data_IF_629850405142
#
_entry.id   IF_629850405142
#
_cell.length_a   1.000
_cell.length_b   1.000
_cell.length_c   1.000
_cell.angle_alpha   90.00
_cell.angle_beta   90.00
_cell.angle_gamma   90.00
#
_symmetry.space_group_name_H-M   'P 1'
#
loop_
_entity.id
_entity.type
_entity.pdbx_description
1 polymer ?
#
# COMPACT_ATOMS: atom_id res chain seq x y z
N UNK A 1 37.53 -38.07 -13.62
CA UNK A 1 36.82 -37.33 -12.96
C UNK A 1 38.07 -36.47 -12.28
N UNK A 2 37.89 -35.17 -12.41
CA UNK A 2 38.81 -34.14 -12.19
C UNK A 2 39.23 -34.17 -10.57
N UNK A 3 40.66 -34.11 -10.40
CA UNK A 3 40.94 -33.54 -9.17
C UNK A 3 40.04 -32.10 -9.01
N UNK A 4 39.87 -31.88 -7.09
CA UNK A 4 39.41 -30.68 -6.82
C UNK A 4 39.72 -29.71 -7.28
N UNK A 5 41.21 -29.27 -7.71
CA UNK A 5 41.84 -28.21 -7.33
C UNK A 5 41.10 -27.71 -9.47
N UNK A 6 41.56 -28.75 -9.87
CA UNK A 6 41.05 -29.05 -11.93
C UNK A 6 39.96 -28.51 -12.07
N UNK A 7 38.59 -29.35 -11.13
CA UNK A 7 37.44 -28.24 -11.47
C UNK A 7 37.30 -27.54 -10.72
N UNK A 8 37.83 -26.74 -9.30
CA UNK A 8 37.94 -25.23 -9.54
C UNK A 8 38.38 -24.32 -10.13
N UNK A 9 39.63 -24.95 -10.93
CA UNK A 9 39.94 -23.91 -11.99
C UNK A 9 39.21 -23.62 -13.20
N UNK A 10 38.49 -24.82 -13.55
CA UNK A 10 37.42 -24.86 -14.65
C UNK A 10 36.22 -23.90 -14.05
N UNK A 11 35.89 -23.97 -12.95
CA UNK A 11 35.01 -22.96 -12.21
C UNK A 11 35.23 -21.31 -12.55
N UNK A 12 36.39 -20.84 -11.70
CA UNK A 12 37.00 -19.68 -12.00
C UNK A 12 36.90 -19.35 -13.02
N UNK A 13 37.76 -20.19 -14.13
CA UNK A 13 37.82 -19.51 -15.43
C UNK A 13 36.36 -19.01 -16.25
N UNK A 14 35.32 -20.38 -15.95
CA UNK A 14 34.15 -19.65 -16.90
C UNK A 14 33.55 -18.78 -15.92
N UNK A 15 33.61 -18.84 -14.55
CA UNK A 15 33.03 -17.35 -14.00
C UNK A 15 33.39 -16.01 -14.36
N UNK A 16 35.31 -16.26 -14.56
CA UNK A 16 35.83 -14.70 -15.01
C UNK A 16 35.19 -14.66 -16.56
N UNK A 17 34.81 -15.42 -17.30
CA UNK A 17 34.44 -14.78 -18.83
C UNK A 17 33.52 -14.36 -19.05
N UNK A 18 32.63 -14.69 -17.87
CA UNK A 18 30.98 -14.29 -17.35
C UNK A 18 31.73 -12.69 -16.50
N UNK A 19 32.66 -12.64 -15.99
CA UNK A 19 32.65 -11.24 -15.30
C UNK A 19 32.91 -11.25 -13.86
N UNK A 20 32.45 -12.86 -13.21
CA UNK A 20 32.04 -12.83 -11.83
C UNK A 20 33.22 -13.09 -11.33
N UNK A 21 33.50 -12.92 -10.26
CA UNK A 21 34.59 -13.41 -9.63
C UNK A 21 34.25 -14.24 -8.54
N UNK A 22 35.16 -15.19 -7.69
CA UNK A 22 34.60 -16.03 -6.48
C UNK A 22 34.79 -15.63 -5.38
N UNK A 23 33.43 -15.56 -4.20
CA UNK A 23 33.83 -15.49 -2.78
C UNK A 23 34.39 -16.80 -2.42
N UNK A 24 35.58 -17.04 -2.49
CA UNK A 24 36.45 -18.40 -2.08
C UNK A 24 36.04 -18.98 -0.53
N UNK A 25 36.31 -18.32 0.46
CA UNK A 25 35.65 -18.54 1.83
C UNK A 25 34.11 -18.76 1.93
N UNK A 26 33.48 -18.50 1.00
CA UNK A 26 31.60 -19.04 1.20
C UNK A 26 31.78 -20.56 0.33
N UNK A 27 32.73 -20.61 -0.51
CA UNK A 27 32.64 -21.74 -1.33
C UNK A 27 33.42 -23.04 -1.13
N UNK A 28 34.37 -22.98 -0.07
CA UNK A 28 35.02 -23.42 1.03
C UNK A 28 34.78 -24.03 2.31
N UNK A 29 33.54 -23.37 2.14
CA UNK A 29 32.29 -24.05 3.41
C UNK A 29 31.42 -24.87 2.80
N UNK A 30 31.25 -24.30 1.81
CA UNK A 30 30.15 -25.58 1.07
C UNK A 30 30.53 -26.84 0.81
N UNK A 31 31.90 -26.45 0.43
CA UNK A 31 33.19 -27.84 -0.14
C UNK A 31 32.85 -28.96 1.10
N UNK A 32 33.41 -28.13 2.66
CA UNK A 32 33.99 -28.61 3.48
C UNK A 32 32.93 -29.37 4.21
N UNK A 33 31.67 -29.20 4.20
CA UNK A 33 30.62 -29.29 5.18
C UNK A 33 30.99 -29.69 6.31
N UNK A 34 31.29 -28.50 7.16
CA UNK A 34 31.70 -28.01 8.29
C UNK A 34 32.84 -26.93 8.29
N UNK A 35 32.71 -26.17 9.64
CA UNK A 35 34.19 -24.98 9.77
C UNK A 35 35.46 -25.42 9.76
N UNK A 36 36.10 -26.82 10.50
CA UNK A 36 37.05 -27.04 10.65
C UNK A 36 37.62 -27.46 9.48
N UNK A 37 37.33 -27.95 8.30
CA UNK A 37 37.54 -28.38 7.01
C UNK A 37 37.72 -27.33 6.08
N UNK A 38 37.04 -26.36 6.51
CA UNK A 38 36.83 -25.26 5.13
C UNK A 38 38.15 -24.28 5.26
N UNK A 39 39.00 -24.04 6.38
CA UNK A 39 40.16 -23.80 6.33
C UNK A 39 40.96 -24.44 5.37
N UNK A 40 41.48 -25.96 5.53
CA UNK A 40 42.74 -26.47 4.46
C UNK A 40 41.43 -26.47 2.98
N UNK A 41 40.59 -26.88 3.01
CA UNK A 41 40.07 -26.43 1.76
C UNK A 41 40.47 -24.82 0.76
N UNK A 42 39.77 -24.27 1.50
CA UNK A 42 40.39 -22.72 1.12
C UNK A 42 41.82 -22.80 1.05
N UNK A 43 42.81 -23.05 1.57
CA UNK A 43 44.40 -23.01 1.75
C UNK A 43 44.56 -23.77 0.27
N UNK A 44 44.18 -24.83 0.29
CA UNK A 44 44.33 -25.99 -1.16
C UNK A 44 44.20 -25.42 -2.07
N UNK A 45 42.71 -24.76 -1.91
CA UNK A 45 42.27 -24.29 -3.41
C UNK A 45 43.27 -22.61 -3.98
N UNK A 46 43.61 -22.04 -2.67
CA UNK A 46 44.11 -20.56 -3.26
C UNK A 46 45.92 -21.25 -3.37
N UNK A 47 45.83 -22.38 -2.76
CA UNK A 47 47.58 -22.56 -3.41
C UNK A 47 48.06 -23.14 -4.80
N UNK A 48 46.59 -23.48 -5.57
CA UNK A 48 46.07 -24.64 -6.36
C UNK A 48 47.45 -25.41 -6.63
N UNK A 49 47.74 -26.36 -5.26
CA UNK A 49 48.32 -27.50 -4.48
C UNK A 49 47.14 -28.89 -4.25
N UNK A 50 47.29 -29.38 -4.83
CA UNK A 50 46.54 -30.67 -4.21
C UNK A 50 47.23 -31.67 -2.94
N UNK A 51 48.16 -31.05 -2.20
CA UNK A 51 48.86 -31.37 -1.41
C UNK A 51 48.26 -31.56 0.12
N UNK A 52 47.21 -31.50 0.06
CA UNK A 52 46.86 -31.62 1.52
C UNK A 52 45.43 -33.26 1.28
N UNK A 53 45.51 -33.88 2.38
CA UNK A 53 44.23 -34.79 2.06
C UNK A 53 42.71 -34.46 2.55
N UNK A 54 42.30 -34.26 2.12
CA UNK A 54 40.73 -33.41 1.41
C UNK A 54 40.32 -34.43 1.01
N UNK A 55 38.85 -34.36 1.27
CA UNK A 55 38.12 -35.32 1.53
C UNK A 55 37.56 -35.40 0.28
N UNK A 56 37.22 -36.67 -0.33
CA UNK A 56 36.38 -36.80 -1.36
C UNK A 56 35.43 -36.16 -1.53
N UNK A 57 34.67 -36.59 -0.87
CA UNK A 57 33.39 -35.56 -0.79
C UNK A 57 33.31 -34.29 -1.17
N UNK A 58 33.97 -33.48 -0.70
CA UNK A 58 34.92 -31.86 -1.39
C UNK A 58 34.89 -32.42 -2.52
N UNK A 59 35.75 -32.60 -3.44
CA UNK A 59 35.92 -33.05 -4.88
C UNK A 59 34.71 -33.33 -5.55
N UNK A 60 33.83 -34.12 -5.28
CA UNK A 60 32.31 -34.77 -5.71
C UNK A 60 31.33 -33.31 -5.21
N UNK A 61 31.38 -32.43 -4.56
CA UNK A 61 30.61 -31.24 -4.51
C UNK A 61 31.44 -30.43 -5.53
N UNK A 62 32.25 -30.13 -5.87
CA UNK A 62 32.82 -29.34 -6.19
C UNK A 62 32.69 -29.74 -8.10
N UNK A 63 32.64 -30.76 -8.06
CA UNK A 63 32.31 -31.25 -9.58
C UNK A 63 30.88 -31.13 -9.70
N UNK A 64 29.63 -31.23 -8.65
CA UNK A 64 28.57 -30.88 -8.93
C UNK A 64 29.14 -29.56 -9.06
N UNK A 65 28.90 -28.47 -8.42
CA UNK A 65 28.92 -27.01 -9.31
C UNK A 65 29.16 -26.71 -10.06
N UNK A 66 30.89 -27.36 -10.56
CA UNK A 66 30.66 -26.89 -11.83
C UNK A 66 30.12 -27.73 -12.25
N UNK A 67 29.69 -28.75 -12.85
CA UNK A 67 28.47 -28.83 -13.48
C UNK A 67 27.08 -28.54 -13.90
N UNK A 68 26.89 -27.94 -12.53
CA UNK A 68 25.31 -27.12 -12.30
C UNK A 68 25.54 -25.45 -13.53
N UNK A 69 27.08 -24.84 -13.12
CA UNK A 69 27.42 -24.23 -13.45
C UNK A 69 27.42 -23.66 -15.08
N UNK A 70 28.07 -25.14 -15.90
CA UNK A 70 28.36 -25.24 -17.25
C UNK A 70 26.73 -25.27 -17.67
N UNK A 71 25.78 -26.04 -17.19
CA UNK A 71 24.55 -26.04 -17.42
C UNK A 71 23.56 -24.97 -17.69
N UNK A 72 23.95 -23.72 -16.56
CA UNK A 72 23.36 -22.66 -16.16
C UNK A 72 23.78 -21.20 -17.19
N UNK A 73 25.13 -21.57 -17.63
CA UNK A 73 25.80 -21.11 -18.44
C UNK A 73 25.32 -21.46 -20.04
N UNK A 74 25.06 -22.25 -20.41
CA UNK A 74 24.66 -22.83 -21.42
C UNK A 74 23.27 -22.20 -21.92
N UNK A 75 22.36 -22.64 -21.21
CA UNK A 75 21.14 -22.04 -21.32
C UNK A 75 20.69 -20.92 -21.66
N UNK A 76 21.36 -19.95 -22.00
CA UNK A 76 20.93 -18.50 -22.93
C UNK A 76 21.72 -18.78 -24.16
N UNK A 77 23.10 -19.63 -24.63
CA UNK A 77 23.21 -20.25 -25.83
C UNK A 77 23.08 -21.16 -26.64
N UNK A 78 22.01 -21.89 -25.96
CA UNK A 78 20.89 -22.75 -27.16
C UNK A 78 21.80 -24.32 -26.45
N UNK A 79 21.27 -25.08 -27.49
CA UNK A 79 21.35 -26.38 -27.40
C UNK A 79 22.92 -27.10 -28.17
N UNK A 80 23.34 -25.57 -28.89
CA UNK A 80 24.52 -26.01 -29.50
C UNK A 80 25.76 -25.59 -29.04
N UNK A 81 25.44 -25.33 -27.64
CA UNK A 81 26.56 -24.40 -26.40
C UNK A 81 27.28 -26.09 -26.21
N UNK A 82 28.55 -25.52 -26.14
CA UNK A 82 29.57 -26.96 -25.48
C UNK A 82 29.12 -27.18 -24.67
N UNK A 83 29.71 -28.43 -24.03
CA UNK A 83 29.21 -29.29 -22.47
C UNK A 83 30.85 -29.32 -21.48
N UNK A 84 31.59 -28.92 -22.42
CA UNK A 84 32.84 -29.20 -21.76
C UNK A 84 33.48 -27.85 -21.23
N UNK A 85 34.34 -27.58 -19.79
CA UNK A 85 34.51 -25.72 -19.29
C UNK A 85 35.11 -25.78 -20.77
N UNK A 86 36.50 -25.69 -20.74
CA UNK A 86 37.38 -25.15 -22.00
C UNK A 86 36.76 -24.69 -23.48
N UNK A 87 35.85 -25.58 -24.00
CA UNK A 87 35.11 -25.42 -25.05
C UNK A 87 33.59 -24.06 -25.11
N UNK A 88 32.82 -24.33 -23.90
CA UNK A 88 32.66 -23.40 -23.19
C UNK A 88 33.16 -21.99 -23.11
N UNK A 89 33.72 -21.36 -22.10
CA UNK A 89 34.99 -20.72 -21.71
C UNK A 89 35.15 -20.06 -23.44
N UNK A 90 35.82 -20.85 -24.12
CA UNK A 90 36.28 -20.60 -25.76
C UNK A 90 35.18 -19.84 -26.33
N UNK A 91 34.00 -20.62 -26.35
CA UNK A 91 32.56 -19.86 -27.18
C UNK A 91 32.20 -19.04 -26.60
N UNK A 92 31.70 -18.52 -25.45
CA UNK A 92 31.88 -17.38 -24.36
C UNK A 92 32.56 -16.21 -24.94
N UNK A 93 34.34 -16.47 -24.98
CA UNK A 93 34.72 -15.59 -24.85
C UNK A 93 34.86 -14.82 -26.35
N UNK A 94 34.69 -15.72 -27.08
CA UNK A 94 34.28 -15.45 -29.13
C UNK A 94 32.96 -14.93 -29.01
N UNK A 95 31.88 -15.22 -27.97
CA UNK A 95 30.69 -14.87 -28.42
C UNK A 95 30.44 -13.17 -27.93
N UNK A 96 29.14 -12.81 -28.52
CA UNK A 96 28.47 -11.36 -28.59
C UNK A 96 28.90 -11.02 -26.76
N UNK A 97 28.28 -9.62 -26.51
CA UNK A 97 28.77 -9.13 -24.95
C UNK A 97 27.23 -9.61 -24.62
N UNK A 98 26.03 -9.45 -25.24
CA UNK A 98 25.20 -10.03 -24.91
C UNK A 98 24.87 -11.38 -24.32
N UNK A 99 25.31 -12.31 -25.47
CA UNK A 99 25.67 -13.91 -25.02
C UNK A 99 26.44 -13.84 -23.20
N UNK A 100 27.42 -13.21 -23.13
CA UNK A 100 28.66 -13.31 -21.81
C UNK A 100 27.35 -12.54 -20.99
N UNK A 101 26.69 -11.38 -21.02
CA UNK A 101 26.05 -10.92 -20.16
C UNK A 101 24.44 -11.98 -19.70
N UNK A 102 24.20 -12.31 -20.61
CA UNK A 102 23.01 -13.48 -20.47
C UNK A 102 23.54 -14.51 -19.45
N UNK A 103 24.97 -15.09 -19.85
CA UNK A 103 25.28 -16.27 -18.95
C UNK A 103 25.14 -15.52 -17.98
N UNK A 104 26.26 -14.35 -17.57
CA UNK A 104 26.57 -13.93 -15.85
C UNK A 104 24.86 -14.12 -15.46
N UNK A 105 23.60 -13.26 -16.26
CA UNK A 105 22.90 -13.35 -15.20
C UNK A 105 22.08 -14.54 -15.32
N UNK A 106 22.14 -15.63 -15.52
CA UNK A 106 21.68 -16.73 -15.61
C UNK A 106 22.42 -17.66 -13.73
N UNK A 107 23.67 -17.64 -14.14
CA UNK A 107 24.70 -17.80 -13.29
C UNK A 107 23.81 -17.15 -11.41
N UNK A 108 23.77 -15.57 -11.59
CA UNK A 108 23.07 -15.18 -10.61
C UNK A 108 21.46 -15.33 -10.03
N UNK A 109 20.56 -15.80 -10.46
CA UNK A 109 19.29 -16.31 -10.52
C UNK A 109 19.61 -17.70 -10.20
N UNK A 110 20.36 -18.58 -10.83
CA UNK A 110 20.23 -20.39 -10.67
C UNK A 110 21.71 -20.74 -9.60
N UNK A 111 21.23 -20.73 -8.39
CA UNK A 111 21.95 -21.79 -7.14
C UNK A 111 23.43 -21.01 -6.77
N UNK A 112 24.05 -20.25 -7.59
CA UNK A 112 25.86 -20.46 -7.65
C UNK A 112 25.90 -18.81 -6.93
N UNK A 113 24.82 -17.95 -7.33
CA UNK A 113 25.23 -16.32 -5.94
C UNK A 113 25.55 -16.07 -4.92
N UNK A 114 25.99 -16.99 -4.20
CA UNK A 114 25.97 -17.04 -2.56
C UNK A 114 27.26 -17.53 -2.75
N UNK A 115 28.53 -18.26 -3.91
CA UNK A 115 29.62 -18.15 -4.31
C UNK A 115 30.50 -17.04 -4.89
N UNK A 116 29.60 -16.32 -5.59
CA UNK A 116 30.36 -15.31 -6.50
C UNK A 116 30.23 -13.92 -5.56
N UNK A 117 31.21 -12.97 -6.08
CA UNK A 117 31.16 -11.53 -6.12
C UNK A 117 31.07 -11.24 -7.85
N UNK A 118 29.77 -10.41 -7.69
CA UNK A 118 29.23 -10.00 -8.95
C UNK A 118 30.04 -9.44 -9.74
N UNK A 119 29.82 -9.77 -10.42
CA UNK A 119 30.34 -8.84 -11.65
C UNK A 119 29.26 -7.20 -11.87
N UNK A 120 30.20 -5.91 -12.22
CA UNK A 120 30.03 -4.72 -11.99
C UNK A 120 30.40 -3.81 -12.84
N UNK A 121 29.66 -2.84 -13.53
CA UNK A 121 30.16 -1.99 -14.74
C UNK A 121 29.64 -0.56 -14.20
N UNK A 122 30.30 0.16 -14.66
CA UNK A 122 30.28 1.70 -14.54
C UNK A 122 28.78 1.89 -14.71
N UNK A 123 28.27 3.36 -13.92
CA UNK A 123 27.23 4.09 -13.84
C UNK A 123 27.32 4.69 -15.64
N UNK A 124 28.03 5.34 -16.13
CA UNK A 124 28.39 5.88 -17.24
C UNK A 124 28.38 4.89 -18.36
N UNK A 125 28.78 3.50 -18.54
CA UNK A 125 28.01 2.44 -19.83
C UNK A 125 26.74 2.52 -19.24
N UNK A 126 26.14 2.36 -18.21
CA UNK A 126 24.83 2.31 -17.74
C UNK A 126 23.84 3.36 -18.69
N UNK A 127 24.38 4.57 -18.05
CA UNK A 127 23.93 5.81 -18.84
C UNK A 127 23.22 5.80 -20.47
N UNK A 128 24.86 5.04 -21.20
CA UNK A 128 24.98 5.10 -22.77
C UNK A 128 23.96 3.90 -23.07
N UNK A 129 23.83 3.09 -22.46
CA UNK A 129 22.74 1.87 -22.70
C UNK A 129 20.78 2.62 -22.54
N UNK A 130 20.95 3.33 -21.85
CA UNK A 130 19.50 3.56 -21.49
C UNK A 130 19.58 4.78 -22.51
N UNK A 131 20.71 5.92 -22.61
CA UNK A 131 20.00 6.88 -23.95
C UNK A 131 19.98 6.04 -25.61
N UNK A 132 21.05 4.60 -25.83
CA UNK A 132 20.47 3.86 -26.94
C UNK A 132 18.99 3.76 -27.06
N UNK A 133 18.34 3.84 -26.01
CA UNK A 133 17.02 3.17 -25.86
C UNK A 133 15.78 4.51 -25.52
N UNK A 134 16.53 5.23 -25.14
CA UNK A 134 15.47 6.64 -24.83
C UNK A 134 15.28 7.75 -26.44
N UNK A 135 16.54 6.92 -27.37
CA UNK A 135 16.64 7.74 -28.80
C UNK A 135 15.09 7.11 -29.63
N UNK A 136 14.62 5.93 -28.87
CA UNK A 136 13.26 5.85 -29.29
C UNK A 136 12.07 6.34 -28.85
N UNK A 137 12.16 7.38 -27.82
CA UNK A 137 11.38 7.62 -26.60
C UNK A 137 11.44 7.72 -24.82
N UNK A 138 11.36 8.35 -24.69
CA UNK A 138 11.63 8.37 -22.79
C UNK A 138 11.07 7.56 -22.31
N UNK A 139 12.07 6.67 -21.32
CA UNK A 139 11.47 5.48 -20.22
C UNK A 139 10.63 6.90 -19.26
N UNK A 140 9.27 5.66 -18.57
CA UNK A 140 8.97 6.40 -17.81
C UNK A 140 9.20 5.62 -16.38
N UNK A 141 10.21 6.48 -15.69
CA UNK A 141 10.88 5.95 -14.53
C UNK A 141 10.13 5.78 -13.59
N UNK A 142 8.75 6.15 -13.67
CA UNK A 142 7.98 5.57 -12.47
C UNK A 142 7.85 4.11 -13.06
N UNK A 143 8.12 3.30 -13.72
CA UNK A 143 7.75 1.87 -14.19
C UNK A 143 9.21 1.37 -13.98
N UNK A 144 10.16 2.00 -14.46
CA UNK A 144 11.36 1.29 -15.11
C UNK A 144 11.97 1.11 -13.55
N UNK A 145 11.82 1.96 -12.25
CA UNK A 145 12.71 2.08 -11.27
C UNK A 145 12.02 0.93 -10.53
N UNK A 146 10.51 0.24 -9.96
CA UNK A 146 10.27 -0.67 -9.02
C UNK A 146 10.06 -1.69 -10.16
N UNK A 147 10.68 -1.85 -11.51
CA UNK A 147 10.65 -3.23 -12.29
C UNK A 147 12.38 -3.59 -12.08
N UNK A 148 12.98 -2.55 -12.27
CA UNK A 148 14.45 -2.76 -11.69
C UNK A 148 14.81 -3.29 -10.43
N UNK A 149 14.45 -2.58 -9.10
CA UNK A 149 14.21 -3.14 -7.68
C UNK A 149 14.24 -4.77 -8.10
N UNK A 150 12.84 -4.79 -8.40
CA UNK A 150 12.00 -6.22 -8.54
C UNK A 150 13.52 -7.50 -8.83
N UNK A 151 13.43 -6.94 -9.84
CA UNK A 151 14.79 -7.71 -10.91
C UNK A 151 16.48 -8.11 -10.16
N UNK A 152 16.92 -6.63 -9.51
CA UNK A 152 17.74 -6.50 -8.74
C UNK A 152 17.58 -7.81 -7.62
N UNK A 153 16.68 -7.77 -6.65
CA UNK A 153 15.99 -8.67 -5.29
C UNK A 153 16.20 -10.21 -6.24
N UNK A 154 15.64 -10.26 -7.15
CA UNK A 154 15.48 -11.53 -7.55
C UNK A 154 17.29 -12.40 -7.27
N UNK A 155 18.09 -11.34 -8.22
CA UNK A 155 19.78 -11.72 -8.45
C UNK A 155 20.02 -11.30 -7.21
N UNK A 156 19.39 -10.93 -5.64
CA UNK A 156 20.29 -11.26 -4.25
C UNK A 156 20.58 -9.56 -3.77
N UNK A 157 20.52 -8.26 -5.14
CA UNK A 157 21.01 -7.22 -4.98
C UNK A 157 19.53 -6.51 -4.64
N UNK A 158 20.05 -5.78 -3.18
CA UNK A 158 18.92 -4.83 -2.54
C UNK A 158 19.24 -3.63 -2.79
N UNK A 159 18.47 -2.62 -3.48
CA UNK A 159 18.85 -1.12 -3.95
C UNK A 159 17.40 -0.57 -3.68
N UNK A 160 17.35 0.79 -3.26
CA UNK A 160 16.27 1.84 -2.86
C UNK A 160 16.13 2.17 -4.25
N UNK A 161 15.01 2.70 -4.16
CA UNK A 161 14.85 3.77 -5.48
C UNK A 161 15.44 4.93 -5.55
N UNK A 162 16.03 5.48 -4.33
CA UNK A 162 16.71 6.36 -4.58
C UNK A 162 18.14 6.19 -5.47
N UNK A 163 19.32 5.08 -5.01
CA UNK A 163 20.17 4.53 -5.52
C UNK A 163 19.90 4.20 -7.13
N UNK A 164 18.97 4.00 -7.11
CA UNK A 164 18.77 3.49 -8.83
C UNK A 164 18.52 4.51 -9.77
N UNK A 165 17.56 5.79 -9.16
CA UNK A 165 17.28 7.07 -9.66
C UNK A 165 18.71 6.86 -10.14
N UNK A 166 19.64 7.41 -8.93
CA UNK A 166 21.22 8.52 -9.18
C UNK A 166 21.75 7.54 -10.15
N UNK A 167 21.88 5.87 -10.46
CA UNK A 167 22.56 5.36 -11.35
C UNK A 167 22.01 5.22 -12.75
N UNK A 168 20.73 5.42 -12.90
CA UNK A 168 20.54 5.71 -14.31
C UNK A 168 20.54 7.48 -15.07
N UNK A 169 20.81 7.98 -13.66
CA UNK A 169 20.88 9.31 -14.12
C UNK A 169 22.84 9.55 -14.28
N UNK A 170 23.39 9.11 -13.87
CA UNK A 170 24.90 8.94 -13.90
C UNK A 170 25.66 10.10 -12.84
N UNK A 171 24.78 10.42 -11.85
CA UNK A 171 25.36 11.38 -11.20
C UNK A 171 26.50 11.44 -11.06
N UNK A 172 27.37 9.86 -10.43
CA UNK A 172 28.57 9.79 -10.33
C UNK A 172 29.16 8.65 -11.86
N UNK A 173 29.09 9.17 -13.03
CA UNK A 173 29.23 8.08 -13.69
C UNK A 173 30.67 6.92 -13.87
N UNK A 174 31.55 7.07 -12.50
CA UNK A 174 32.21 6.17 -12.16
C UNK A 174 32.15 5.51 -11.57
N UNK A 175 31.17 5.51 -10.78
CA UNK A 175 30.27 4.82 -9.82
C UNK A 175 30.24 3.38 -10.22
N UNK A 176 30.96 2.20 -9.02
CA UNK A 176 30.15 0.85 -10.12
C UNK A 176 29.02 0.07 -9.17
N UNK A 177 28.35 -0.25 -10.79
CA UNK A 177 27.08 -1.01 -10.34
C UNK A 177 26.73 -1.76 -10.54
N UNK A 178 26.38 -2.81 -9.98
CA UNK A 178 25.63 -4.22 -10.63
C UNK A 178 25.71 -4.30 -11.94
N UNK A 179 26.58 -5.46 -12.03
CA UNK A 179 26.55 -5.31 -13.81
C UNK A 179 25.15 -6.17 -14.83
N UNK A 180 24.34 -6.95 -13.61
CA UNK A 180 23.41 -7.29 -14.26
C UNK A 180 22.01 -6.34 -14.81
N UNK A 181 22.24 -4.76 -14.70
CA UNK A 181 21.54 -4.25 -14.88
C UNK A 181 21.72 -3.80 -16.14
N UNK A 182 22.88 -3.94 -17.15
CA UNK A 182 22.91 -4.12 -18.47
C UNK A 182 22.07 -4.94 -18.98
N UNK A 183 21.50 -6.41 -18.36
CA UNK A 183 20.58 -7.59 -19.27
C UNK A 183 19.22 -6.71 -18.78
N UNK A 184 18.96 -6.43 -17.58
CA UNK A 184 17.56 -5.85 -17.21
C UNK A 184 17.76 -4.50 -17.85
N UNK A 185 18.28 -3.58 -18.06
CA UNK A 185 17.65 -2.68 -19.08
C UNK A 185 18.48 -2.81 -20.40
N UNK A 186 18.76 -3.90 -20.88
CA UNK A 186 18.21 -4.49 -22.65
C UNK A 186 17.20 -5.15 -22.51
N UNK A 187 16.28 -5.31 -21.63
CA UNK A 187 14.76 -6.24 -21.38
C UNK A 187 13.95 -4.84 -21.16
N UNK A 188 14.26 -3.31 -21.36
CA UNK A 188 12.99 -2.48 -21.05
C UNK A 188 13.02 -2.08 -23.15
N UNK A 189 11.42 -2.62 -23.09
CA UNK A 189 10.76 -2.32 -23.94
C UNK A 189 9.70 -1.27 -24.02
N UNK A 190 9.31 -1.17 -25.24
CA UNK A 190 8.14 -0.18 -25.46
C UNK A 190 6.94 0.07 -24.58
N UNK A 191 6.63 -1.33 -23.39
CA UNK A 191 5.84 -0.58 -22.83
C UNK A 191 6.26 -0.36 -21.33
N UNK A 192 7.54 0.28 -21.20
CA UNK A 192 7.97 1.15 -20.81
C UNK A 192 7.76 2.56 -20.90
N UNK A 193 7.91 3.13 -22.12
CA UNK A 193 8.04 4.59 -22.34
C UNK A 193 6.53 4.88 -22.52
N UNK A 194 5.69 4.69 -22.05
CA UNK A 194 4.22 5.06 -21.97
C UNK A 194 3.81 5.79 -20.56
N UNK A 195 4.51 5.49 -19.75
CA UNK A 195 3.76 5.70 -18.33
C UNK A 195 2.37 5.09 -17.92
N UNK A 196 1.88 4.35 -18.41
CA UNK A 196 0.88 3.95 -18.79
C UNK A 196 0.65 2.35 -18.16
N UNK A 197 -0.09 1.96 -17.18
CA UNK A 197 -0.25 0.65 -16.67
C UNK A 197 -1.79 0.30 -17.01
N UNK A 198 -2.01 -1.41 -17.15
CA UNK A 198 -3.67 -1.53 -16.84
C UNK A 198 -3.93 -1.48 -16.17
N UNK A 199 -5.09 -1.16 -15.77
CA UNK A 199 -6.07 -0.62 -14.60
C UNK A 199 -6.16 -2.00 -13.85
N UNK A 200 -6.15 -3.16 -14.52
CA UNK A 200 -6.77 -4.79 -14.18
C UNK A 200 -4.61 -5.14 -13.14
N UNK A 201 -3.58 -4.43 -13.69
CA UNK A 201 -2.67 -4.21 -12.98
C UNK A 201 -2.48 -3.66 -11.40
N UNK A 202 -3.42 -2.69 -11.19
CA UNK A 202 -3.26 -1.96 -10.30
C UNK A 202 -4.50 -2.98 -9.09
N UNK A 203 -5.12 -3.71 -9.63
CA UNK A 203 -6.01 -4.15 -8.85
C UNK A 203 -5.82 -5.90 -8.34
N UNK A 204 -4.79 -6.11 -9.18
CA UNK A 204 -4.10 -7.56 -9.45
C UNK A 204 -5.77 -8.58 -8.92
N UNK A 205 -6.38 -8.69 -9.89
CA UNK A 205 -7.43 -9.51 -10.02
C UNK A 205 -8.79 -8.89 -9.36
N UNK A 206 -8.86 -8.54 -8.37
CA UNK A 206 -10.45 -7.65 -7.86
C UNK A 206 -11.06 -6.94 -9.04
N UNK A 207 -12.51 -6.54 -8.55
CA UNK A 207 -13.14 -5.31 -9.19
C UNK A 207 -12.57 -4.16 -9.03
N UNK A 208 -12.10 -2.90 -10.16
CA UNK A 208 -11.62 -1.81 -9.79
C UNK A 208 -12.55 -0.56 -9.08
N UNK A 209 -13.77 -0.94 -8.90
CA UNK A 209 -14.69 0.31 -8.11
C UNK A 209 -14.59 -1.14 -7.00
N UNK A 210 -14.16 -1.92 -6.54
CA UNK A 210 -14.51 -2.38 -4.97
C UNK A 210 -12.80 -2.04 -4.33
N UNK A 211 -11.89 -1.88 -5.62
CA UNK A 211 -10.37 -2.00 -5.10
C UNK A 211 -10.21 -0.57 -4.42
N UNK A 212 -10.94 0.63 -5.04
CA UNK A 212 -10.60 2.14 -5.13
C UNK A 212 -11.58 2.58 -3.99
N UNK A 213 -12.71 1.92 -3.87
CA UNK A 213 -13.56 2.12 -2.15
C UNK A 213 -12.50 1.54 -1.03
N UNK A 214 -12.41 0.26 -0.98
CA UNK A 214 -11.66 -0.22 -0.22
C UNK A 214 -10.14 0.65 0.00
N UNK A 215 -9.80 0.80 -0.79
CA UNK A 215 -8.44 2.27 -0.92
C UNK A 215 -8.38 3.17 -0.24
N UNK A 216 -9.39 3.78 -0.71
CA UNK A 216 -10.42 5.19 -0.17
C UNK A 216 -10.59 5.10 1.38
N UNK A 217 -11.49 3.93 1.99
CA UNK A 217 -11.44 3.64 3.04
C UNK A 217 -9.92 3.11 4.01
N UNK A 218 -9.44 2.86 3.15
CA UNK A 218 -7.88 2.44 4.66
C UNK A 218 -7.19 3.27 4.57
N UNK A 219 -7.13 4.43 3.40
CA UNK A 219 -6.52 5.27 3.81
C UNK A 219 -7.30 7.04 4.39
N UNK A 220 -8.29 6.23 4.54
CA UNK A 220 -9.97 7.06 5.42
C UNK A 220 -9.64 8.72 4.36
N UNK A 221 -9.62 8.81 3.47
CA UNK A 221 -10.33 9.76 2.23
C UNK A 221 -11.28 9.90 2.42
N UNK A 222 -11.71 11.23 2.83
CA UNK A 222 -13.38 11.43 2.94
C UNK A 222 -14.31 11.16 1.82
N UNK A 223 -14.38 11.46 0.90
CA UNK A 223 -14.62 10.85 -0.78
C UNK A 223 -13.70 10.44 -1.74
N UNK A 224 -13.84 10.10 -3.18
CA UNK A 224 -13.19 9.74 -4.33
C UNK A 224 -12.81 10.78 -4.80
N UNK A 225 -13.17 12.19 -4.43
CA UNK A 225 -13.06 13.35 -4.93
C UNK A 225 -12.34 14.16 -4.66
N UNK A 226 -12.23 14.00 -2.95
CA UNK A 226 -10.73 14.20 -2.15
C UNK A 226 -9.30 13.35 -2.50
N UNK A 227 -10.09 11.88 -2.79
CA UNK A 227 -9.03 11.22 -3.21
C UNK A 227 -7.70 11.56 -4.45
N UNK A 228 -8.82 11.85 -5.58
CA UNK A 228 -8.54 12.16 -6.75
C UNK A 228 -7.81 13.43 -6.59
N UNK A 229 -8.21 14.24 -5.81
CA UNK A 229 -7.47 15.80 -5.56
C UNK A 229 -5.91 15.74 -4.63
N UNK A 230 -6.07 14.77 -3.83
CA UNK A 230 -4.73 14.20 -3.55
C UNK A 230 -3.61 13.53 -4.42
N UNK A 231 -4.44 12.74 -5.10
CA UNK A 231 -3.16 12.33 -5.86
C UNK A 231 -2.91 13.24 -7.48
N UNK A 232 -3.57 14.14 -7.25
CA UNK A 232 -3.58 15.02 -8.47
C UNK A 232 -2.15 16.03 -8.06
N UNK A 233 -2.06 16.88 -6.57
CA UNK A 233 -1.15 17.20 -5.99
C UNK A 233 -0.36 16.44 -5.62
N UNK A 234 -0.21 15.02 -4.64
CA UNK A 234 1.53 14.59 -4.79
C UNK A 234 1.79 13.75 -6.33
N UNK A 235 1.26 13.71 -7.67
CA UNK A 235 2.17 13.65 -8.59
C UNK A 235 2.00 14.32 -9.57
N UNK A 236 1.32 15.11 -9.20
CA UNK A 236 1.45 17.06 -10.61
C UNK A 236 0.91 16.51 -11.55
N UNK A 237 -0.24 15.57 -11.17
CA UNK A 237 -1.00 15.27 -12.86
C UNK A 237 -2.35 16.26 -12.59
N UNK A 238 -2.45 16.35 -14.09
CA UNK A 238 -3.81 17.48 -13.77
C UNK A 238 -5.03 16.38 -12.97
N UNK A 239 -5.89 17.10 -12.55
CA UNK A 239 -6.87 16.59 -11.38
C UNK A 239 -8.28 15.57 -12.76
N UNK A 240 -8.29 16.66 -13.87
CA UNK A 240 -9.36 16.21 -14.67
C UNK A 240 -8.73 14.34 -15.43
N UNK A 241 -7.10 14.67 -14.99
CA UNK A 241 -6.65 13.30 -15.96
C UNK A 241 -6.70 12.21 -15.04
N UNK A 242 -6.70 12.46 -13.44
CA UNK A 242 -6.57 11.55 -12.47
C UNK A 242 -7.97 11.12 -12.53
N UNK A 243 -9.22 12.23 -12.70
CA UNK A 243 -10.40 11.73 -12.17
C UNK A 243 -11.49 11.08 -13.33
N UNK A 244 -11.11 11.29 -14.71
CA UNK A 244 -11.12 10.47 -16.01
C UNK A 244 -10.26 9.17 -15.67
N UNK A 245 -9.51 9.30 -15.49
CA UNK A 245 -8.63 7.53 -15.47
C UNK A 245 -9.34 6.50 -14.10
N UNK A 246 -10.01 7.35 -12.60
CA UNK A 246 -10.33 6.76 -11.36
C UNK A 246 -12.04 6.48 -11.69
N UNK A 247 -12.58 7.37 -12.19
CA UNK A 247 -13.90 7.77 -11.99
C UNK A 247 -14.85 6.98 -14.10
N UNK A 248 -16.16 6.68 -13.39
CA UNK A 248 -17.10 6.49 -14.38
C UNK A 248 -17.68 5.31 -15.22
N UNK A 249 -18.61 5.22 -15.35
CA UNK A 249 -18.68 3.64 -16.06
C UNK A 249 -18.38 2.98 -17.47
N UNK A 250 -16.99 4.12 -17.78
CA UNK A 250 -16.37 3.41 -18.80
C UNK A 250 -14.40 4.06 -18.46
N UNK A 251 -14.44 3.88 -17.37
CA UNK A 251 -13.06 3.82 -16.70
C UNK A 251 -12.09 3.76 -17.97
N UNK A 252 -10.93 4.31 -17.65
CA UNK A 252 -9.69 4.18 -18.79
C UNK A 252 -9.35 2.78 -18.44
N UNK A 253 -9.05 1.82 -19.58
CA UNK A 253 -8.57 0.96 -19.63
C UNK A 253 -7.20 0.73 -19.01
N UNK A 254 -6.44 1.50 -19.01
CA UNK A 254 -5.05 1.99 -18.97
C UNK A 254 -5.42 3.80 -17.96
N UNK A 255 -4.46 3.33 -16.97
CA UNK A 255 -3.92 4.78 -16.03
C UNK A 255 -2.42 5.22 -15.87
N UNK A 256 -2.11 6.41 -15.96
CA UNK A 256 -0.81 6.90 -15.59
C UNK A 256 -0.41 6.18 -13.92
N UNK A 257 0.90 5.69 -13.99
CA UNK A 257 1.76 4.75 -13.42
C UNK A 257 1.76 5.27 -12.00
N UNK A 258 2.00 6.72 -11.79
CA UNK A 258 1.73 7.82 -11.05
C UNK A 258 0.95 8.04 -9.92
N UNK A 259 -0.48 7.07 -10.81
CA UNK A 259 -1.43 7.35 -9.84
C UNK A 259 -1.46 6.02 -8.41
N UNK A 260 -1.11 4.97 -9.79
CA UNK A 260 -0.82 3.47 -8.77
C UNK A 260 0.19 3.51 -7.96
N UNK A 261 1.60 4.02 -8.20
CA UNK A 261 2.72 3.92 -7.36
C UNK A 261 2.30 5.15 -6.10
N UNK A 262 1.48 6.13 -6.19
CA UNK A 262 1.36 6.49 -4.96
C UNK A 262 0.64 6.17 -3.99
N UNK A 263 -0.58 5.67 -4.83
CA UNK A 263 -2.03 4.83 -3.78
C UNK A 263 -1.03 3.44 -3.44
N UNK A 264 -0.09 2.90 -3.96
CA UNK A 264 0.49 1.75 -3.25
C UNK A 264 1.80 2.01 -2.10
N UNK A 265 2.02 3.61 -2.48
CA UNK A 265 2.89 3.59 -1.24
C UNK A 265 2.42 4.24 0.56
N UNK A 266 0.89 5.07 -0.32
CA UNK A 266 -0.05 5.63 0.98
C UNK A 266 -0.48 4.32 1.39
N UNK A 267 -0.85 3.20 0.93
CA UNK A 267 -1.11 1.81 1.36
C UNK A 267 -0.25 1.63 2.19
N UNK A 268 1.27 1.14 1.71
CA UNK A 268 2.40 0.66 2.40
C UNK A 268 2.78 1.49 3.56
N UNK A 269 2.90 2.82 3.42
CA UNK A 269 2.75 3.82 4.80
C UNK A 269 1.81 3.22 6.23
N UNK A 270 0.76 3.39 5.64
CA UNK A 270 -0.35 3.18 6.20
C UNK A 270 -0.32 1.96 7.23
N UNK A 271 -0.10 0.92 6.50
CA UNK A 271 0.01 -0.56 7.15
C UNK A 271 1.25 -1.06 7.69
N UNK A 272 2.34 0.07 7.64
CA UNK A 272 3.91 0.24 8.76
C UNK A 272 3.51 1.36 9.88
N UNK A 273 1.75 1.70 9.89
CA UNK A 273 1.92 2.43 11.11
C UNK A 273 2.18 4.04 10.68
N UNK A 274 3.13 4.46 9.77
CA UNK A 274 3.57 5.35 9.60
C UNK A 274 2.60 6.39 8.47
N UNK A 275 2.67 8.02 8.88
CA UNK A 275 2.13 8.81 8.12
C UNK A 275 2.35 8.96 6.98
N UNK A 276 1.20 8.67 5.72
CA UNK A 276 1.64 8.55 4.52
C UNK A 276 1.42 10.36 3.76
N UNK A 277 1.70 11.08 4.33
CA UNK A 277 1.50 12.50 4.12
C UNK A 277 0.62 12.91 3.24
N UNK A 278 -0.52 12.52 3.62
CA UNK A 278 -1.83 13.03 2.82
C UNK A 278 -2.25 14.51 3.70
N UNK A 279 -2.51 15.53 2.73
CA UNK A 279 -3.09 16.72 3.44
C UNK A 279 -4.16 16.29 4.30
N UNK A 280 -4.54 16.87 5.24
CA UNK A 280 -5.53 16.29 6.20
C UNK A 280 -6.92 16.57 5.58
N UNK A 281 -6.98 18.19 4.89
CA UNK A 281 -8.06 18.63 3.78
C UNK A 281 -8.63 17.49 3.17
N UNK A 282 -8.10 16.19 2.89
CA UNK A 282 -8.26 15.29 1.93
C UNK A 282 -9.20 14.48 2.98
N UNK A 283 -8.53 14.17 4.06
CA UNK A 283 -9.03 12.79 5.06
C UNK A 283 -10.41 13.38 5.52
N UNK A 284 -10.97 12.06 6.30
CA UNK A 284 -12.06 12.06 6.62
C UNK A 284 -12.41 10.79 7.89
N UNK A 285 -13.33 11.35 8.62
CA UNK A 285 -13.48 10.94 10.18
C UNK A 285 -14.96 10.01 9.76
N UNK A 286 -15.25 8.69 9.87
CA UNK A 286 -16.84 7.99 9.51
C UNK A 286 -17.88 8.94 10.30
N UNK A 287 -18.99 9.48 9.60
CA UNK A 287 -19.80 10.26 10.01
C UNK A 287 -20.63 9.45 11.81
N UNK A 288 -20.35 8.18 11.75
CA UNK A 288 -21.08 7.03 12.61
C UNK A 288 -20.36 7.50 13.74
N UNK A 289 -19.09 8.05 13.86
CA UNK A 289 -17.92 8.13 14.91
C UNK A 289 -18.60 9.96 15.67
N UNK A 290 -18.92 10.24 14.20
CA UNK A 290 -19.24 11.53 14.59
C UNK A 290 -20.59 11.82 15.15
N UNK A 291 -21.96 11.03 14.70
CA UNK A 291 -22.78 10.76 15.54
C UNK A 291 -23.20 10.25 16.77
N UNK A 292 -21.87 9.42 17.28
CA UNK A 292 -21.73 9.05 17.96
C UNK A 292 -21.72 9.90 19.68
N UNK A 293 -20.76 11.11 19.11
CA UNK A 293 -20.73 11.87 20.38
C UNK A 293 -21.92 13.39 20.70
N UNK A 294 -23.16 13.05 19.88
CA UNK A 294 -24.09 14.05 19.75
C UNK A 294 -24.99 13.47 21.33
N UNK A 295 -25.00 12.71 21.78
CA UNK A 295 -25.59 12.30 23.35
C UNK A 295 -25.09 13.28 24.27
N UNK A 296 -23.81 13.51 24.32
CA UNK A 296 -22.62 13.89 25.07
C UNK A 296 -22.64 15.29 24.89
N UNK A 297 -22.72 15.87 23.51
CA UNK A 297 -22.81 17.17 23.13
C UNK A 297 -24.09 18.13 23.32
N UNK A 298 -25.51 16.76 23.55
CA UNK A 298 -26.55 17.44 23.88
C UNK A 298 -27.11 18.02 25.55
N UNK A 299 -26.18 17.00 26.51
CA UNK A 299 -26.16 17.37 27.64
C UNK A 299 -25.60 18.21 27.93
N UNK A 300 -24.43 18.80 27.09
CA UNK A 300 -23.38 19.80 27.63
C UNK A 300 -23.50 21.26 26.93
N UNK A 301 -24.58 21.06 26.06
CA UNK A 301 -24.68 22.41 25.01
C UNK A 301 -26.69 22.17 25.18
N UNK A 302 -27.19 23.72 25.40
CA UNK A 302 -28.36 23.87 25.21
C UNK A 302 -29.52 23.46 24.33
N UNK A 303 -29.05 23.99 23.10
CA UNK A 303 -29.24 23.23 21.50
C UNK A 303 -28.20 22.58 20.88
N UNK A 304 -28.60 21.50 20.03
CA UNK A 304 -27.89 20.82 18.98
C UNK A 304 -27.47 22.38 17.55
N UNK A 305 -27.98 23.49 17.32
CA UNK A 305 -27.72 24.22 16.71
C UNK A 305 -26.62 25.24 17.08
N UNK A 306 -26.79 25.20 18.55
CA UNK A 306 -25.57 26.04 19.39
C UNK A 306 -23.71 25.14 19.55
N UNK A 307 -24.29 23.71 18.92
CA UNK A 307 -23.10 22.69 18.97
C UNK A 307 -22.53 23.17 17.29
N UNK A 308 -23.66 23.32 16.49
CA UNK A 308 -23.41 23.15 14.97
C UNK A 308 -22.40 24.45 14.91
N UNK A 309 -23.28 25.85 15.67
CA UNK A 309 -22.73 26.85 15.50
C UNK A 309 -21.27 27.19 16.19
N UNK A 310 -20.94 26.71 17.08
CA UNK A 310 -19.14 26.79 17.75
C UNK A 310 -18.44 25.98 17.11
N UNK A 311 -18.95 25.01 16.32
CA UNK A 311 -18.21 24.03 15.55
C UNK A 311 -17.79 24.88 13.89
N UNK A 312 -19.10 25.59 13.17
CA UNK A 312 -18.92 26.39 12.26
C UNK A 312 -17.82 27.59 12.60
N UNK A 313 -17.90 28.25 13.89
CA UNK A 313 -16.56 29.27 14.08
C UNK A 313 -15.66 28.61 13.92
N UNK A 314 -15.32 27.62 14.64
CA UNK A 314 -13.77 27.12 15.25
C UNK A 314 -13.24 26.51 13.65
N UNK A 315 -13.91 26.29 12.92
CA UNK A 315 -13.80 25.43 11.54
C UNK A 315 -13.59 25.71 10.00
N UNK A 316 -14.87 27.44 10.53
CA UNK A 316 -14.85 27.96 9.17
C UNK A 316 -15.79 27.33 8.46
N UNK A 317 -16.38 26.20 8.70
CA UNK A 317 -17.17 25.03 7.91
C UNK A 317 -18.86 25.83 7.84
N UNK A 318 -19.43 25.92 7.09
CA UNK A 318 -21.01 26.75 7.04
C UNK A 318 -21.35 25.51 8.10
N UNK A 319 -22.62 26.61 9.17
CA UNK A 319 -23.54 25.32 10.06
C UNK A 319 -24.12 24.81 9.29
N UNK A 320 -24.85 25.12 8.09
CA UNK A 320 -25.51 23.88 7.33
C UNK A 320 -24.58 22.48 7.25
N UNK A 321 -23.76 22.55 6.52
CA UNK A 321 -22.95 21.64 6.10
C UNK A 321 -22.21 20.94 7.71
N UNK A 322 -21.72 21.61 8.70
CA UNK A 322 -21.92 20.92 9.98
C UNK A 322 -22.95 19.85 10.34
N UNK A 323 -23.94 20.65 10.19
CA UNK A 323 -25.32 19.78 10.74
C UNK A 323 -25.80 18.14 10.10
N UNK A 324 -25.21 18.53 8.59
CA UNK A 324 -24.94 17.28 7.98
C UNK A 324 -24.53 15.71 8.46
N UNK A 325 -22.78 16.55 8.89
CA UNK A 325 -21.80 15.64 9.45
C UNK A 325 -22.61 14.51 10.63
N UNK A 326 -23.40 15.52 11.19
CA UNK A 326 -24.37 14.32 12.78
C UNK A 326 -25.44 13.79 12.25
N UNK A 327 -26.18 13.99 10.64
CA UNK A 327 -26.66 13.27 10.42
C UNK A 327 -26.42 11.85 9.79
N UNK A 328 -26.71 10.43 10.85
CA UNK A 328 -26.27 9.43 9.89
C UNK A 328 -27.45 8.92 9.32
N UNK A 329 -27.90 9.69 8.27
CA UNK A 329 -28.99 9.07 7.41
C UNK A 329 -28.18 8.40 5.66
N UNK A 330 -27.15 8.17 5.61
CA UNK A 330 -26.54 7.63 5.01
C UNK A 330 -26.13 8.68 3.50
N UNK A 331 -26.26 9.82 3.86
CA UNK A 331 -25.91 10.80 2.65
C UNK A 331 -24.49 11.32 2.64
N UNK A 332 -24.14 11.38 4.03
CA UNK A 332 -22.53 11.33 4.37
C UNK A 332 -21.92 10.34 5.10
N UNK A 333 -20.87 10.10 4.23
CA UNK A 333 -19.89 8.76 4.86
C UNK A 333 -19.11 9.15 5.83
N UNK A 334 -18.31 10.59 5.27
CA UNK A 334 -17.24 10.97 6.28
C UNK A 334 -17.25 12.37 6.36
N UNK A 335 -16.52 12.87 7.67
CA UNK A 335 -16.78 14.33 8.19
C UNK A 335 -15.44 14.59 7.90
N UNK A 336 -14.81 16.59 7.84
CA UNK A 336 -13.49 16.07 7.95
C UNK A 336 -12.97 16.08 9.74
N UNK A 337 -11.46 15.79 9.71
CA UNK A 337 -11.21 15.72 10.34
C UNK A 337 -11.42 16.94 11.78
N UNK A 338 -10.84 17.96 11.11
CA UNK A 338 -11.39 19.36 12.12
C UNK A 338 -12.42 19.83 12.58
N UNK A 339 -13.73 18.84 11.76
CA UNK A 339 -15.23 19.24 12.27
C UNK A 339 -15.17 17.78 14.11
N UNK A 340 -14.55 16.67 13.43
CA UNK A 340 -14.51 15.68 14.70
C UNK A 340 -13.58 15.95 15.90
N UNK A 341 -12.24 16.78 16.01
CA UNK A 341 -11.57 17.14 16.70
C UNK A 341 -12.33 18.02 17.29
N UNK A 342 -13.04 19.61 17.11
CA UNK A 342 -13.86 20.27 17.41
C UNK A 342 -15.05 19.93 18.46
N UNK A 343 -15.73 18.72 18.05
CA UNK A 343 -16.68 18.04 18.62
C UNK A 343 -16.49 17.11 19.87
N UNK A 344 -15.33 16.85 19.73
CA UNK A 344 -14.84 15.43 20.61
C UNK A 344 -14.07 16.60 21.81
N UNK A 345 -13.52 17.10 21.25
CA UNK A 345 -12.83 18.61 22.60
C UNK A 345 -14.11 18.78 23.08
N UNK A 346 -15.02 19.49 22.37
CA UNK A 346 -16.54 19.91 23.49
C UNK A 346 -17.43 18.95 24.18
N UNK A 347 -17.36 17.34 23.56
CA UNK A 347 -17.74 16.76 24.66
C UNK A 347 -16.89 16.26 25.45
N UNK A 348 -15.79 16.47 25.54
CA UNK A 348 -15.14 15.81 26.58
C UNK A 348 -14.60 16.97 27.76
N UNK A 349 -15.47 17.98 27.28
CA UNK A 349 -15.28 19.36 28.48
C UNK A 349 -16.31 19.17 29.73
N UNK A 350 -15.40 18.87 30.96
CA UNK A 350 -15.97 18.90 31.96
C UNK A 350 -16.69 20.07 32.71
N UNK A 351 -18.22 19.99 31.87
CA UNK A 351 -19.25 20.65 32.40
C UNK A 351 -20.24 20.15 33.17
N UNK A 352 -20.46 20.75 34.32
CA UNK A 352 -22.00 19.99 34.84
C UNK A 352 -22.98 19.30 34.21
N UNK A 353 -23.13 17.85 34.07
CA UNK A 353 -23.70 17.26 33.14
C UNK A 353 -25.39 17.94 33.49
N UNK A 354 -26.05 18.36 32.33
CA UNK A 354 -27.32 19.32 32.66
C UNK A 354 -28.69 18.03 32.50
N UNK A 355 -28.50 17.63 33.92
CA UNK A 355 -29.81 16.57 34.05
C UNK A 355 -31.00 17.63 34.09
N UNK A 356 -32.19 16.92 32.87
CA UNK A 356 -33.34 17.78 32.49
C UNK A 356 -33.66 17.03 33.47
N UNK A 357 -34.45 17.75 34.53
CA UNK A 357 -35.76 16.81 35.07
C UNK A 357 -36.74 16.59 34.43
N UNK A 358 -36.90 15.28 35.11
CA UNK A 358 -38.20 14.28 34.03
C UNK A 358 -39.56 15.65 34.20
N UNK A 359 -40.09 16.16 32.94
CA UNK A 359 -41.29 16.94 32.57
C UNK A 359 -42.57 15.86 33.78
N UNK A 360 -42.34 15.25 33.90
CA UNK A 360 -43.38 14.51 35.00
C UNK A 360 -43.25 14.17 36.35
N UNK A 361 -41.78 15.22 36.91
CA UNK A 361 -41.40 16.10 38.00
C UNK A 361 -42.54 16.85 38.44
N UNK A 362 -42.99 17.48 37.52
CA UNK A 362 -44.19 18.53 37.68
C UNK A 362 -45.62 18.02 37.88
N UNK A 363 -46.75 17.69 39.25
CA UNK A 363 -47.73 17.07 39.67
C UNK A 363 -48.74 17.40 38.22
N UNK A 364 -48.79 18.52 38.13
CA UNK A 364 -49.47 18.89 37.08
C UNK A 364 -49.18 18.63 35.65
N UNK A 365 -48.18 18.40 35.24
CA UNK A 365 -48.12 17.64 34.03
C UNK A 365 -47.96 15.90 34.15
N UNK A 366 -47.81 15.75 35.12
CA UNK A 366 -47.86 14.16 35.43
C UNK A 366 -49.49 13.81 35.44
N UNK A 367 -50.16 14.80 36.27
CA UNK A 367 -51.75 14.55 36.33
C UNK A 367 -52.44 14.98 34.59
N UNK A 368 -51.64 15.82 34.07
CA UNK A 368 -52.36 15.81 32.74
C UNK A 368 -52.49 14.89 31.65
N UNK A 369 -50.95 14.09 32.01
CA UNK A 369 -50.39 12.94 30.78
C UNK A 369 -50.90 11.86 31.39
N UNK A 370 -51.67 11.47 32.62
CA UNK A 370 -52.10 10.12 33.60
C UNK A 370 -53.64 10.65 32.57
N UNK A 371 -53.94 11.50 32.47
CA UNK A 371 -56.21 11.65 32.10
C UNK A 371 -56.07 11.44 30.95
N UNK A 372 -54.69 12.16 30.07
CA UNK A 372 -54.99 12.00 28.54
C UNK A 372 -54.35 10.35 27.90
N UNK A 373 -53.29 9.60 28.94
CA UNK A 373 -53.48 8.33 28.53
C UNK A 373 -54.45 7.72 29.13
N UNK A 374 -55.40 7.56 30.36
CA UNK A 374 -56.30 7.39 30.58
C UNK A 374 -57.60 7.39 29.44
N UNK A 375 -57.80 8.22 28.71
CA UNK A 375 -58.78 8.80 27.54
C UNK A 375 -58.02 7.92 26.58
N UNK A 376 -56.66 7.83 25.91
CA UNK A 376 -56.46 7.17 25.20
C UNK A 376 -56.48 5.74 25.17
N UNK A 377 -56.36 5.25 25.94
CA UNK A 377 -56.44 3.88 26.38
C UNK A 377 -58.07 3.72 26.33
N UNK A 378 -59.42 4.18 27.02
CA UNK A 378 -60.41 3.72 26.60
C UNK A 378 -60.82 4.42 25.56
N UNK A 379 -60.54 4.87 24.89
CA UNK A 379 -60.46 4.96 23.15
C UNK A 379 -60.12 3.84 22.39
N UNK A 380 -59.08 3.58 22.95
CA UNK A 380 -58.18 2.09 22.00
C UNK A 380 -59.43 0.71 22.52
N UNK A 381 -59.44 0.82 24.02
CA UNK A 381 -60.72 -0.01 24.86
C UNK A 381 -61.81 -0.06 23.80
N UNK A 382 -62.34 0.94 23.42
CA UNK A 382 -63.58 1.05 22.82
C UNK A 382 -63.39 0.95 21.60
N UNK A 383 -62.60 1.81 20.47
CA UNK A 383 -62.34 0.74 19.56
C UNK A 383 -61.95 -0.89 18.75
N UNK A 384 -61.94 -1.48 20.07
CA UNK A 384 -61.01 -2.62 20.10
C UNK A 384 -62.49 -3.65 20.20
N UNK A 385 -63.25 -3.02 21.00
CA UNK A 385 -64.66 -3.56 21.69
C UNK A 385 -65.86 -3.68 20.21
N UNK A 386 -65.36 -2.29 19.56
CA UNK A 386 -66.49 -1.54 17.70
C UNK A 386 -65.77 -2.55 17.33
N UNK A 387 -64.48 -3.13 17.01
CA UNK A 387 -64.38 -4.58 16.17
C UNK A 387 -63.78 -3.24 14.82
N UNK A 388 -63.35 -2.39 14.91
CA UNK A 388 -62.45 -1.69 14.38
C UNK A 388 -62.77 -0.19 13.84
N UNK A 389 -64.39 0.15 14.17
CA UNK A 389 -64.66 1.02 13.51
C UNK A 389 -64.46 2.81 13.13
N UNK A 390 -64.16 3.29 11.84
CA UNK A 390 -63.74 4.33 11.63
C UNK A 390 -63.36 5.71 12.38
N UNK A 391 -64.55 5.92 13.04
CA UNK A 391 -64.80 7.09 14.14
C UNK A 391 -64.09 6.65 15.10
N UNK A 392 -63.96 5.49 15.89
CA UNK A 392 -63.19 5.44 16.99
C UNK A 392 -61.68 5.14 17.37
N UNK A 393 -61.30 4.78 15.59
CA UNK A 393 -59.59 4.69 15.32
C UNK A 393 -59.26 6.47 15.42
N UNK A 394 -60.25 7.05 14.69
CA UNK A 394 -59.90 8.96 14.14
C UNK A 394 -59.90 9.29 15.96
N UNK A 395 -60.51 9.12 17.00
CA UNK A 395 -60.85 9.19 18.10
C UNK A 395 -59.49 8.65 18.96
N UNK A 396 -58.85 7.55 19.05
CA UNK A 396 -57.82 7.05 19.20
C UNK A 396 -56.63 7.80 18.92
N UNK A 397 -56.22 8.22 17.60
CA UNK A 397 -55.16 8.85 16.84
C UNK A 397 -54.81 10.09 17.29
N UNK A 398 -56.51 10.76 17.53
CA UNK A 398 -56.08 12.29 18.28
C UNK A 398 -55.98 12.46 19.30
N UNK A 399 -56.48 11.23 19.96
CA UNK A 399 -55.77 11.27 21.71
C UNK A 399 -54.57 10.99 21.82
N UNK A 400 -53.92 10.49 21.01
CA UNK A 400 -52.78 10.00 21.09
C UNK A 400 -51.91 11.22 20.84
N UNK A 401 -52.43 11.63 19.99
CA UNK A 401 -51.84 12.90 19.10
C UNK A 401 -51.61 13.91 20.05
N UNK A 402 -52.71 14.24 20.62
CA UNK A 402 -53.06 15.55 21.25
C UNK A 402 -51.50 15.07 22.70
N UNK A 403 -51.93 14.15 23.38
CA UNK A 403 -50.99 13.34 24.59
C UNK A 403 -49.60 13.36 23.83
N UNK A 404 -48.92 13.51 22.95
CA UNK A 404 -47.55 13.69 21.81
C UNK A 404 -47.02 15.00 21.55
N UNK A 405 -48.12 15.78 21.55
CA UNK A 405 -48.06 17.18 21.68
C UNK A 405 -47.96 17.62 22.54
N UNK A 406 -48.72 17.40 23.84
CA UNK A 406 -48.93 18.28 25.09
C UNK A 406 -46.84 17.88 25.89
N UNK A 407 -46.67 16.48 25.79
CA UNK A 407 -45.78 15.94 26.36
C UNK A 407 -44.59 16.82 25.84
N UNK A 408 -44.85 17.16 24.38
CA UNK A 408 -43.93 17.21 23.48
C UNK A 408 -43.70 19.30 23.81
N UNK A 409 -44.63 19.91 23.94
CA UNK A 409 -44.57 21.03 24.55
C UNK A 409 -44.48 21.49 25.76
N UNK A 410 -44.59 20.27 26.63
CA UNK A 410 -44.46 20.59 28.01
C UNK A 410 -42.73 20.78 28.10
N UNK A 411 -42.28 19.45 27.26
CA UNK A 411 -40.90 19.26 27.44
C UNK A 411 -40.29 20.43 27.03
N UNK A 412 -40.96 21.13 25.99
CA UNK A 412 -40.17 22.20 25.50
C UNK A 412 -40.20 23.51 26.31
N UNK A 413 -41.29 23.23 27.06
CA UNK A 413 -40.95 24.86 27.92
C UNK A 413 -40.77 24.85 29.93
N UNK A 414 -39.99 23.53 29.92
CA UNK A 414 -39.43 22.97 31.37
C UNK A 414 -38.08 23.87 31.29
N UNK A 415 -37.58 24.61 32.52
CA UNK A 415 -36.31 25.21 32.51
C UNK A 415 -35.10 24.27 32.92
N UNK A 416 -34.17 24.72 32.10
CA UNK A 416 -33.18 23.49 32.56
C UNK A 416 -32.26 23.81 33.79
N UNK A 417 -32.76 23.50 34.67
CA UNK A 417 -32.05 23.98 36.05
C UNK A 417 -32.01 22.62 37.19
N UNK A 418 -30.04 22.51 37.17
CA UNK A 418 -29.83 22.16 37.75
C UNK A 418 -28.17 21.82 37.15
N UNK A 419 -27.60 22.93 37.54
CA UNK A 419 -25.71 21.90 37.35
C UNK A 419 -25.80 21.26 39.08
N UNK A 420 -25.32 19.98 38.67
CA UNK A 420 -25.12 19.06 39.55
C UNK A 420 -23.34 19.12 39.83
N UNK A 421 -22.90 19.88 40.73
CA UNK A 421 -21.85 19.97 41.28
C UNK A 421 -21.07 18.59 41.27
#
# INVERSE_FOLDING_TARGET
MLELTEAYEDYVDLLSVAGHGVKLPALARHLAGGEEQAAAVEAALRSRTGGGQIDRTATERMQTLLHGLIREMREPLGEAAPEQPAALREALTQGSLKERDAAADAVLLNGHRQFLQPSTMSAGELRGLLAEREAEGDLAMVKVVPHVQRELARRGVEASEAEIGRWFAAEDPEERVPGCLRTIAGGLGAGFRTGLVALEEMVRGQDPDEWLEQTRSALRFRSHSSMHKAIAEATSLKYDCVHKALSGRKKAKRIQAEIKYCLELWLREQQAGRDPGIPEEYLGVPVKEMHGLMARLENLHPTKEDVYRLISERTGIKTGSVRRYFQNNGQLKYAPPSVFRCAAELAAQERPVRVRDSYLSDPRTRQLAEDLAHRANEALSRWNAADGTAEHELAFKETRRALIVTLKERRSRMPVLRSVG
#
